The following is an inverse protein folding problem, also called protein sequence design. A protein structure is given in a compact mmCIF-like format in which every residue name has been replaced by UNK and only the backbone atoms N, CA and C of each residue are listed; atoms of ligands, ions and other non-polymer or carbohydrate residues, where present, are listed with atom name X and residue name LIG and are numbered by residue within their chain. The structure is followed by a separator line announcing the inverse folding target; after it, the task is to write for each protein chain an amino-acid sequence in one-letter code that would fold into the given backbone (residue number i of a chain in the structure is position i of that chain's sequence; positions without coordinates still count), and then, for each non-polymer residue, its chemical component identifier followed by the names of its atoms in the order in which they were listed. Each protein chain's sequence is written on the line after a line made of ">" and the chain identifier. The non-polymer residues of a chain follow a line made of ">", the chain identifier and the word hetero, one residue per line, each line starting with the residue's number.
data_IF_198382788241
#
_entry.id   IF_198382788241
#
_cell.length_a   1.000
_cell.length_b   1.000
_cell.length_c   1.000
_cell.angle_alpha   90.00
_cell.angle_beta   90.00
_cell.angle_gamma   90.00
#
_symmetry.space_group_name_H-M   'P 1'
#
loop_
_entity.id
_entity.type
_entity.pdbx_description
1 polymer ?
#
# COMPACT_ATOMS: atom_id res chain seq x y z
N UNK A 1 26.63 11.69 -1.93
CA UNK A 1 25.10 11.00 -2.12
C UNK A 1 24.98 9.58 -1.52
N UNK A 2 23.98 9.73 -0.63
CA UNK A 2 23.56 8.33 0.32
C UNK A 2 22.46 7.86 -0.47
N UNK A 3 22.03 6.48 -0.77
CA UNK A 3 21.01 5.94 -0.90
C UNK A 3 20.59 4.58 -0.33
N UNK A 4 18.96 4.05 -0.02
CA UNK A 4 18.92 3.02 0.73
C UNK A 4 17.52 2.66 0.40
N UNK A 5 17.24 1.39 0.38
CA UNK A 5 16.20 0.70 0.83
C UNK A 5 15.54 0.61 2.15
N UNK A 6 14.70 0.65 2.01
CA UNK A 6 13.88 0.97 3.52
C UNK A 6 12.32 0.15 3.23
N UNK A 7 12.03 -1.26 3.22
CA UNK A 7 11.10 -2.01 3.27
C UNK A 7 10.20 -1.74 4.92
N UNK A 8 8.71 -1.39 4.50
CA UNK A 8 7.81 -1.05 5.11
C UNK A 8 6.74 -2.54 5.66
N UNK A 9 7.18 -2.92 6.50
CA UNK A 9 6.08 -4.51 6.70
C UNK A 9 5.40 -4.15 8.38
N UNK A 10 4.42 -5.13 8.03
CA UNK A 10 3.33 -5.01 9.38
C UNK A 10 2.10 -5.50 8.83
N UNK A 11 1.11 -5.16 10.12
CA UNK A 11 -0.49 -6.41 9.71
C UNK A 11 -0.76 -6.17 9.04
N UNK A 12 -1.93 -6.19 8.38
CA UNK A 12 -2.76 -5.50 7.79
C UNK A 12 -3.34 -4.66 8.53
N UNK A 13 -3.78 -3.21 8.17
CA UNK A 13 -4.79 -1.84 8.74
C UNK A 13 -3.75 -1.45 9.45
N UNK A 14 -1.91 -2.02 9.96
CA UNK A 14 -1.55 -0.94 10.48
C UNK A 14 -0.68 0.43 10.30
N UNK A 15 -1.59 0.59 8.84
CA UNK A 15 -1.82 2.01 8.59
C UNK A 15 0.15 2.38 7.56
N UNK A 16 0.68 1.17 7.08
CA UNK A 16 1.65 1.39 6.08
C UNK A 16 1.61 2.33 4.97
N UNK A 17 0.85 1.70 3.97
CA UNK A 17 0.51 2.59 3.18
C UNK A 17 0.67 4.19 3.08
N UNK A 18 0.02 5.07 4.47
CA UNK A 18 -0.65 5.80 5.41
C UNK A 18 0.74 6.80 5.41
N UNK A 19 1.82 5.80 6.23
CA UNK A 19 3.28 5.80 6.50
C UNK A 19 4.13 6.21 5.50
N UNK A 20 4.19 5.70 4.51
CA UNK A 20 4.98 5.58 3.06
C UNK A 20 4.03 6.60 2.72
N UNK A 21 2.93 7.33 2.38
CA UNK A 21 2.88 8.19 1.73
C UNK A 21 3.07 9.40 2.51
N UNK A 22 2.64 9.28 3.69
CA UNK A 22 3.56 10.66 4.59
C UNK A 22 5.11 10.74 4.09
N UNK A 23 5.84 10.09 4.48
CA UNK A 23 7.28 9.48 4.00
C UNK A 23 7.54 10.39 2.88
N UNK A 24 6.84 10.14 1.81
CA UNK A 24 7.26 10.55 0.37
C UNK A 24 6.92 11.97 0.32
N UNK A 25 5.33 12.23 1.21
CA UNK A 25 4.56 13.77 1.12
C UNK A 25 3.70 13.96 -0.36
N UNK A 26 3.59 12.70 -1.01
CA UNK A 26 2.65 12.49 -1.82
C UNK A 26 1.95 11.27 -1.49
N UNK A 27 0.87 11.09 -2.35
CA UNK A 27 -0.31 9.83 -2.07
C UNK A 27 -0.02 9.09 -3.58
N UNK A 28 1.15 8.10 -3.31
CA UNK A 28 1.40 6.91 -4.44
C UNK A 28 0.74 5.59 -3.97
N UNK A 29 0.32 5.33 -3.03
CA UNK A 29 -0.47 4.29 -2.92
C UNK A 29 -2.22 4.14 -2.44
N UNK A 30 -2.91 3.59 -2.26
CA UNK A 30 -4.42 3.80 -1.88
C UNK A 30 -4.25 3.51 -0.64
N UNK A 31 -5.32 4.22 0.05
CA UNK A 31 -5.16 3.74 1.69
C UNK A 31 -6.93 3.44 1.72
N UNK A 32 -7.20 2.22 2.62
CA UNK A 32 -8.82 2.02 3.64
C UNK A 32 -8.85 1.64 4.69
N UNK A 33 -9.83 1.42 5.38
CA UNK A 33 -10.05 0.11 6.51
C UNK A 33 -9.89 -0.84 6.44
N UNK A 34 -10.14 -1.03 5.11
CA UNK A 34 -10.39 -2.71 4.73
C UNK A 34 -9.22 -3.21 4.45
N UNK A 35 -9.32 -4.70 4.68
CA UNK A 35 -7.97 -5.51 4.37
C UNK A 35 -7.73 -5.56 3.48
N UNK A 36 -6.59 -6.18 3.44
CA UNK A 36 -6.28 -6.61 1.85
C UNK A 36 -6.13 -5.44 0.71
N UNK A 37 -5.82 -3.98 1.21
CA UNK A 37 -6.31 -2.76 0.79
C UNK A 37 -4.63 -2.81 -0.16
N UNK A 38 -3.31 -3.45 0.16
CA UNK A 38 -2.25 -3.36 -0.16
C UNK A 38 -2.39 -4.43 -0.99
N UNK A 39 -2.20 -4.83 -2.66
CA UNK A 39 -1.96 -5.92 -3.06
C UNK A 39 -0.64 -6.46 -4.22
N UNK A 40 -0.17 -5.20 -4.35
CA UNK A 40 0.74 -4.97 -4.95
C UNK A 40 2.50 -4.69 -4.10
N UNK A 41 4.07 -4.80 -4.11
CA UNK A 41 4.80 -4.01 -3.91
C UNK A 41 4.52 -2.93 -4.36
N UNK A 42 4.73 -1.41 -3.55
CA UNK A 42 4.68 -0.14 -4.41
C UNK A 42 6.45 0.36 -3.95
N UNK A 43 7.05 0.60 -4.76
CA UNK A 43 8.49 1.84 -4.27
C UNK A 43 7.55 2.97 -4.10
N UNK A 44 7.85 3.97 -3.33
CA UNK A 44 7.67 5.02 -3.31
C UNK A 44 9.94 5.45 -2.84
N UNK A 45 9.46 6.55 -3.81
CA UNK A 45 11.10 7.31 -4.03
C UNK A 45 10.76 8.81 -3.07
N UNK A 46 12.11 9.02 -2.09
CA UNK A 46 12.19 10.27 -1.78
C UNK A 46 13.60 10.92 -1.68
N UNK A 47 13.87 12.27 -2.40
CA UNK A 47 15.05 12.68 -3.17
C UNK A 47 14.53 13.73 -1.94
N UNK A 48 16.01 13.75 -1.71
CA UNK A 48 16.55 14.97 -0.50
C UNK A 48 17.84 15.39 -1.32
N UNK A 49 18.27 16.27 -0.68
CA UNK A 49 19.74 16.89 -1.59
C UNK A 49 20.54 16.48 -1.54
N UNK A 50 21.06 15.50 -0.39
CA UNK A 50 21.75 14.53 -0.47
C UNK A 50 21.92 13.15 -0.06
N UNK A 51 20.55 13.06 -0.22
CA UNK A 51 20.25 11.15 -0.18
C UNK A 51 18.86 10.55 -1.07
N UNK A 52 19.00 9.45 -0.86
CA UNK A 52 17.34 9.16 -1.95
C UNK A 52 17.42 7.81 -1.28
N UNK A 53 16.10 7.90 -0.89
CA UNK A 53 15.44 6.95 0.34
C UNK A 53 14.19 6.12 -0.86
N UNK A 54 14.20 4.62 -0.52
CA UNK A 54 13.40 3.84 -1.41
C UNK A 54 12.79 3.19 -0.36
N UNK A 55 11.45 3.46 -0.07
CA UNK A 55 10.02 3.02 0.49
C UNK A 55 9.58 1.85 0.04
N UNK A 56 9.53 0.62 0.24
CA UNK A 56 8.88 -0.49 -0.17
C UNK A 56 7.64 -1.00 0.64
N UNK A 57 6.71 -0.52 0.15
CA UNK A 57 5.09 -0.49 0.78
C UNK A 57 4.72 -2.21 0.15
N UNK A 58 4.49 -2.65 1.28
CA UNK A 58 4.09 -4.23 1.14
C UNK A 58 2.77 -5.08 1.29
N UNK A 59 2.02 -5.92 0.56
CA UNK A 59 0.84 -6.64 1.21
C UNK A 59 0.93 -6.62 2.46
N UNK A 60 -0.42 -6.34 3.46
CA UNK A 60 -0.71 -6.61 4.61
C UNK A 60 0.18 -8.20 4.97
N UNK A 61 0.57 -8.60 6.26
CA UNK A 61 0.86 -10.43 6.08
C UNK A 61 -0.74 -10.76 6.99
N UNK A 62 -1.13 -11.94 5.96
CA UNK A 62 -2.22 -12.73 6.71
C UNK A 62 -2.24 -14.13 6.29
N UNK A 63 -3.24 -14.77 6.71
CA UNK A 63 -3.26 -16.17 6.37
C UNK A 63 -3.95 -16.44 4.73
N UNK A 64 -2.88 -16.87 3.75
CA UNK A 64 -3.55 -17.10 2.66
C UNK A 64 -4.96 -17.87 2.14
N UNK A 65 -5.52 -17.40 1.29
CA UNK A 65 -6.83 -18.54 1.35
C UNK A 65 -7.27 -18.98 -0.24
N UNK A 66 -6.66 -17.74 -1.16
CA UNK A 66 -6.22 -17.62 -2.56
C UNK A 66 -5.06 -17.45 -3.44
N UNK A 67 -4.74 -17.87 -4.53
CA UNK A 67 -3.59 -17.52 -4.81
C UNK A 67 -2.88 -16.13 -5.35
N UNK A 68 -4.30 -15.27 -5.20
CA UNK A 68 -3.75 -13.75 -4.70
C UNK A 68 -3.64 -13.45 -3.56
N UNK A 69 -3.85 -14.31 -2.39
CA UNK A 69 -2.81 -14.19 -0.99
C UNK A 69 -1.89 -14.98 -0.70
N UNK A 70 -1.56 -16.13 -2.12
CA UNK A 70 -0.21 -16.31 -1.70
C UNK A 70 0.53 -15.30 -2.26
N UNK A 71 0.71 -14.97 -3.88
CA UNK A 71 1.41 -14.01 -4.42
C UNK A 71 1.65 -12.58 -3.68
N UNK A 72 0.26 -12.14 -2.40
CA UNK A 72 0.92 -11.37 -1.37
C UNK A 72 1.46 -11.55 -0.67
N UNK A 73 1.73 -12.70 -0.11
CA UNK A 73 2.77 -12.95 0.98
C UNK A 73 4.28 -13.20 -0.02
N UNK A 74 4.15 -13.85 -1.04
CA UNK A 74 5.55 -13.51 -1.37
C UNK A 74 6.23 -12.44 -1.85
N UNK A 75 5.46 -11.56 -2.41
CA UNK A 75 5.96 -9.99 -2.69
C UNK A 75 6.23 -9.56 -1.22
N UNK A 76 5.74 -9.60 -0.11
CA UNK A 76 5.91 -9.49 1.45
C UNK A 76 7.32 -10.02 2.05
N UNK A 77 7.57 -11.10 1.67
CA UNK A 77 9.12 -11.49 2.04
C UNK A 77 10.05 -11.17 0.87
N UNK A 78 9.89 -11.73 -0.22
CA UNK A 78 11.09 -10.90 -1.35
C UNK A 78 11.40 -9.27 -1.05
N UNK A 79 10.81 -8.50 -0.88
CA UNK A 79 10.55 -7.02 -0.36
C UNK A 79 11.76 -6.56 1.03
N UNK A 80 11.81 -8.04 1.95
CA UNK A 80 12.63 -8.23 3.22
C UNK A 80 14.27 -8.56 2.40
N UNK A 81 14.14 -9.24 1.38
CA UNK A 81 15.54 -9.69 1.21
C UNK A 81 16.44 -8.65 0.32
N UNK A 82 16.19 -7.29 -0.38
CA UNK A 82 16.76 -6.54 -0.72
C UNK A 82 16.48 -5.41 -0.06
N UNK A 83 16.62 -5.24 1.25
CA UNK A 83 16.43 -3.92 2.12
C UNK A 83 17.89 -3.60 2.54
N UNK A 84 18.16 -2.74 3.17
CA UNK A 84 19.02 -1.59 3.95
C UNK A 84 18.69 -2.00 5.87
N UNK A 85 17.00 -1.65 5.56
CA UNK A 85 16.62 -1.95 7.07
C UNK A 85 14.99 -1.84 6.95
N UNK A 86 14.38 -2.28 7.71
CA UNK A 86 12.74 -2.77 8.10
C UNK A 86 12.02 -1.55 8.46
N UNK A 87 11.10 -1.04 8.42
CA UNK A 87 9.87 -0.93 9.21
C UNK A 87 9.34 -1.68 10.05
N UNK A 88 9.15 -1.78 10.87
CA UNK A 88 7.87 -2.76 11.57
C UNK A 88 6.47 -2.10 11.85
N UNK A 89 5.52 -1.90 11.37
CA UNK A 89 4.92 -0.91 11.85
C UNK A 89 3.76 -1.54 12.40
N UNK A 90 3.37 -1.28 13.70
CA UNK A 90 1.93 -1.21 14.67
C UNK A 90 1.53 -0.95 14.52
N UNK A 91 0.09 -1.28 15.21
CA UNK A 91 -0.86 -0.09 15.71
C UNK A 91 -0.92 -0.27 17.45
N UNK A 92 -0.93 0.68 18.15
CA UNK A 92 -1.03 1.11 19.75
C UNK A 92 -1.71 0.19 20.43
N UNK A 93 -1.63 -1.58 20.20
CA UNK A 93 -2.01 -2.52 20.81
C UNK A 93 -1.33 -2.70 22.44
N UNK A 94 -1.74 -3.15 22.93
CA UNK A 94 -1.08 -3.90 24.65
C UNK A 94 -1.13 -4.76 24.23
N UNK A 95 -0.78 -5.28 22.95
CA UNK A 95 -0.29 -6.84 22.94
C UNK A 95 0.74 -7.50 21.59
N UNK A 96 1.43 -7.95 21.73
CA UNK A 96 2.21 -8.45 20.59
C UNK A 96 1.41 -9.75 19.85
N UNK A 97 0.71 -9.35 18.94
CA UNK A 97 -0.15 -10.41 18.23
C UNK A 97 0.30 -11.60 17.26
N UNK A 98 0.14 -12.37 16.77
CA UNK A 98 0.56 -13.64 16.07
C UNK A 98 0.99 -13.30 14.86
N UNK A 99 0.40 -12.03 14.37
CA UNK A 99 0.93 -11.65 13.01
C UNK A 99 2.13 -11.03 13.32
N UNK A 100 2.34 -10.05 14.31
CA UNK A 100 3.82 -9.37 14.77
C UNK A 100 4.74 -10.30 14.73
N UNK A 101 4.32 -11.35 15.93
CA UNK A 101 5.21 -12.86 16.14
C UNK A 101 6.06 -13.14 15.00
N UNK A 102 5.20 -13.40 13.94
CA UNK A 102 5.74 -14.13 12.89
C UNK A 102 6.43 -12.95 11.80
N UNK A 103 6.08 -11.76 11.89
CA UNK A 103 7.27 -10.49 11.45
C UNK A 103 8.63 -10.89 12.05
N UNK A 104 8.46 -10.62 13.48
CA UNK A 104 9.87 -10.19 14.29
C UNK A 104 10.10 -11.70 13.87
N UNK A 105 9.98 -12.95 14.00
CA UNK A 105 10.51 -13.84 13.37
C UNK A 105 11.12 -13.82 12.50
N UNK A 106 10.63 -13.64 11.33
CA UNK A 106 10.81 -13.21 9.73
C UNK A 106 12.69 -11.74 9.98
N UNK A 107 12.31 -10.83 10.77
CA UNK A 107 13.42 -9.80 10.86
C UNK A 107 14.61 -10.93 11.40
N UNK A 108 14.40 -11.56 12.91
CA UNK A 108 15.17 -12.21 13.49
C UNK A 108 16.24 -12.99 12.60
N UNK A 109 15.41 -13.82 11.62
CA UNK A 109 15.99 -14.68 10.36
C UNK A 109 16.84 -14.07 9.15
N UNK A 110 16.53 -12.57 8.96
CA UNK A 110 16.67 -12.16 8.00
C UNK A 110 18.05 -11.17 8.13
N UNK A 111 18.23 -10.49 9.60
CA UNK A 111 19.12 -10.22 10.77
C UNK A 111 19.70 -8.54 9.93
N UNK A 112 18.55 -8.12 9.24
CA UNK A 112 18.76 -7.25 9.02
C UNK A 112 18.50 -6.00 9.86
N UNK A 113 18.97 -4.30 9.99
CA UNK A 113 18.85 -3.76 11.16
C UNK A 113 16.62 -3.49 11.22
N UNK A 114 16.41 -3.07 12.13
CA UNK A 114 14.76 -2.69 12.17
C UNK A 114 14.49 -1.66 13.46
N UNK A 115 13.47 -0.92 12.86
CA UNK A 115 12.86 0.06 13.31
C UNK A 115 11.10 -0.19 13.49
N UNK A 116 11.09 -0.55 15.15
CA UNK A 116 9.41 -0.86 15.61
C UNK A 116 9.24 1.12 15.50
N UNK A 117 7.63 0.59 14.50
CA UNK A 117 7.36 1.89 14.56
C UNK A 117 5.83 2.26 14.55
N UNK A 118 5.51 2.61 15.87
CA UNK A 118 4.05 2.81 16.90
C UNK A 118 3.33 3.54 15.75
N UNK A 119 2.54 3.00 15.19
CA UNK A 119 1.58 4.11 14.21
C UNK A 119 -0.12 4.99 15.10
N UNK A 120 -0.23 5.42 14.75
CA UNK A 120 -2.05 5.78 14.93
C UNK A 120 -1.88 6.23 16.10
N UNK A 121 -0.62 6.80 17.07
CA UNK A 121 -0.68 7.44 18.31
C UNK A 121 -2.01 8.37 18.81
N UNK A 122 -2.35 9.44 17.59
CA UNK A 122 -3.86 10.02 17.72
C UNK A 122 -4.78 9.31 18.64
N UNK A 123 -4.75 7.37 18.24
CA UNK A 123 -6.11 7.02 19.05
C UNK A 123 -5.77 6.49 20.29
N UNK A 124 -4.64 7.25 21.08
CA UNK A 124 -4.21 6.57 21.97
C UNK A 124 -3.71 7.56 23.30
N UNK A 125 -4.16 7.67 24.67
CA UNK A 125 -3.60 8.50 25.28
C UNK A 125 -1.73 8.06 25.42
N UNK A 126 -1.26 9.27 25.83
CA UNK A 126 1.01 9.13 25.76
C UNK A 126 0.91 8.32 27.14
N UNK A 127 -0.12 7.89 27.92
CA UNK A 127 0.83 6.57 29.12
C UNK A 127 0.48 5.33 28.36
N UNK A 128 -0.15 5.18 27.81
CA UNK A 128 -0.71 3.93 27.05
C UNK A 128 0.53 3.34 26.25
N UNK A 129 1.72 4.08 25.90
CA UNK A 129 2.58 3.51 24.97
C UNK A 129 4.05 2.98 25.51
N UNK A 130 4.27 3.24 26.93
CA UNK A 130 5.23 3.00 27.65
C UNK A 130 4.91 0.84 27.87
N UNK A 131 3.82 0.23 28.25
CA UNK A 131 3.51 -0.83 28.15
C UNK A 131 3.91 -1.70 26.49
N UNK A 132 3.37 -1.10 25.51
CA UNK A 132 3.80 -0.91 24.30
C UNK A 132 4.99 -1.48 23.93
N UNK A 133 5.57 -0.06 24.57
CA UNK A 133 7.56 -0.27 24.22
C UNK A 133 7.90 -1.42 24.87
N UNK A 134 7.57 -1.87 26.26
CA UNK A 134 7.94 -2.56 26.69
C UNK A 134 7.92 -4.23 25.97
N UNK A 135 6.36 -4.57 26.15
CA UNK A 135 6.54 -5.73 25.41
C UNK A 135 6.82 -5.98 23.96
N UNK A 136 7.56 -5.03 23.10
CA UNK A 136 7.70 -5.18 21.79
C UNK A 136 9.27 -5.14 21.68
N UNK A 137 9.86 -4.26 23.08
CA UNK A 137 11.34 -4.50 22.89
C UNK A 137 12.08 -5.80 23.73
N UNK A 138 10.94 -6.41 24.51
CA UNK A 138 11.24 -8.07 25.40
C UNK A 138 11.14 -9.07 24.32
N UNK A 139 10.76 -8.67 22.48
CA UNK A 139 10.31 -10.00 21.81
C UNK A 139 11.74 -9.69 20.58
N UNK A 140 11.80 -8.31 20.24
CA UNK A 140 13.08 -7.77 19.72
C UNK A 140 13.81 -6.76 19.92
N UNK A 141 15.46 -7.05 19.34
CA UNK A 141 16.37 -5.52 19.32
C UNK A 141 16.01 -5.29 18.40
N UNK A 142 14.54 -4.35 18.44
CA UNK A 142 14.99 -2.65 17.61
C UNK A 142 15.79 -2.10 17.84
N UNK A 143 16.52 -1.23 16.74
CA UNK A 143 17.70 -0.33 16.52
C UNK A 143 16.88 1.17 17.55
N UNK A 144 15.69 1.10 17.36
CA UNK A 144 15.04 2.51 17.90
C UNK A 144 13.72 1.92 17.59
N UNK A 145 12.71 2.89 18.46
CA UNK A 145 11.37 2.86 18.59
C UNK A 145 10.42 3.91 18.42
N UNK A 146 9.61 4.18 17.38
CA UNK A 146 9.01 5.84 17.30
C UNK A 146 8.17 5.64 16.94
N UNK A 147 7.36 6.56 18.17
CA UNK A 147 5.83 6.50 18.21
C UNK A 147 5.58 7.25 17.00
N UNK A 148 4.62 7.10 15.96
CA UNK A 148 4.07 7.82 14.90
C UNK A 148 2.70 8.19 14.59
N UNK A 149 2.40 9.35 14.33
CA UNK A 149 0.75 9.30 13.29
C UNK A 149 0.72 9.46 11.96
N UNK A 150 0.99 8.66 11.43
CA UNK A 150 1.09 8.69 10.05
C UNK A 150 -0.09 9.92 9.59
N UNK A 151 -1.03 9.98 10.11
CA UNK A 151 -2.50 10.55 9.54
C UNK A 151 -2.00 12.20 10.05
N UNK A 152 -1.47 12.48 11.09
CA UNK A 152 -1.53 14.06 11.45
C UNK A 152 -0.04 14.50 11.21
N UNK A 153 1.05 13.13 11.34
CA UNK A 153 2.32 13.70 10.47
C UNK A 153 3.20 13.56 11.89
N UNK A 154 2.80 13.43 13.24
CA UNK A 154 3.64 13.37 14.47
C UNK A 154 4.32 12.12 14.52
N UNK A 155 5.66 12.47 15.00
CA UNK A 155 6.49 11.50 14.66
C UNK A 155 7.30 11.29 13.40
N UNK A 156 6.64 11.78 12.43
CA UNK A 156 7.40 11.28 11.18
C UNK A 156 8.79 11.64 10.60
N UNK A 157 8.75 13.37 11.32
CA UNK A 157 10.26 13.44 10.60
C UNK A 157 11.13 13.33 11.75
N UNK A 158 11.03 12.71 12.43
CA UNK A 158 11.54 12.09 13.67
C UNK A 158 12.40 10.59 13.01
N UNK A 159 11.42 9.84 12.55
CA UNK A 159 11.46 8.69 11.87
C UNK A 159 12.27 8.50 10.47
N UNK A 160 11.96 9.90 10.04
CA UNK A 160 12.53 10.03 8.69
C UNK A 160 14.19 10.27 9.03
N UNK A 161 14.54 11.09 9.97
CA UNK A 161 15.81 11.50 10.48
C UNK A 161 16.93 10.43 10.77
N UNK A 162 15.64 9.18 11.32
CA UNK A 162 16.25 8.25 12.26
C UNK A 162 16.60 6.79 10.60
N UNK A 163 15.74 6.97 10.04
CA UNK A 163 15.51 6.41 8.50
C UNK A 163 17.18 6.66 7.69
N UNK A 164 17.50 7.72 7.98
CA UNK A 164 18.42 8.10 7.47
C UNK A 164 19.94 7.74 7.78
N UNK A 165 20.29 7.33 8.89
CA UNK A 165 21.45 6.66 9.17
C UNK A 165 21.56 5.07 8.80
N UNK A 166 20.98 4.69 8.41
CA UNK A 166 20.60 3.72 7.62
C UNK A 166 21.58 3.08 5.82
N UNK A 167 21.49 4.81 5.43
CA UNK A 167 21.64 5.00 4.17
C UNK A 167 23.07 5.16 3.92
N UNK A 168 23.70 4.72 3.01
CA UNK A 168 24.80 3.79 2.47
C UNK A 168 25.15 5.05 1.48
N UNK A 169 26.60 4.81 1.25
CA UNK A 169 27.46 5.73 -0.07
C UNK A 169 26.68 4.81 -1.52
N UNK A 170 26.07 5.27 -2.24
CA UNK A 170 25.44 4.61 -3.32
C UNK A 170 25.14 5.74 -4.08
N UNK A 171 24.75 4.71 -5.50
CA UNK A 171 23.85 5.30 -6.70
C UNK A 171 22.68 6.48 -6.66
N UNK A 172 22.56 7.21 -7.17
CA UNK A 172 20.76 7.10 -7.52
C UNK A 172 20.33 6.40 -8.65
N UNK A 173 19.31 5.50 -7.65
CA UNK A 173 18.68 4.60 -7.91
C UNK A 173 17.83 5.13 -9.34
N UNK A 174 16.66 6.00 -9.32
CA UNK A 174 15.43 6.65 -9.65
C UNK A 174 15.83 7.74 -10.32
N UNK A 175 15.61 8.36 -11.10
CA UNK A 175 15.37 9.89 -11.44
C UNK A 175 15.05 10.52 -10.10
N UNK A 176 15.40 12.09 -9.90
CA UNK A 176 15.10 13.04 -9.47
C UNK A 176 13.51 13.13 -9.54
N UNK A 177 13.04 13.01 -10.42
CA UNK A 177 11.49 13.43 -10.48
C UNK A 177 10.60 12.21 -10.00
N UNK A 178 10.56 11.28 -10.24
CA UNK A 178 10.20 9.68 -9.46
C UNK A 178 9.82 10.23 -8.55
N UNK A 179 8.61 9.49 -8.36
CA UNK A 179 8.58 9.43 -6.63
C UNK A 179 7.86 7.83 -6.66
N UNK A 180 7.10 7.38 -7.47
CA UNK A 180 7.17 5.38 -7.52
C UNK A 180 7.06 5.03 -8.97
N UNK A 181 7.94 3.67 -8.94
CA UNK A 181 7.51 2.73 -9.74
C UNK A 181 6.59 2.42 -10.70
N UNK A 182 5.82 2.36 -9.92
CA UNK A 182 4.20 2.01 -10.16
C UNK A 182 3.18 2.63 -11.54
N UNK A 183 3.19 1.56 -12.85
CA UNK A 183 3.03 2.21 -13.91
C UNK A 183 1.73 3.16 -13.80
N UNK A 184 1.52 4.05 -14.66
CA UNK A 184 0.61 5.01 -14.29
C UNK A 184 -0.86 4.38 -14.60
N UNK A 185 -1.70 3.74 -15.43
CA UNK A 185 -2.15 2.50 -15.46
C UNK A 185 -2.90 2.03 -14.39
N UNK A 186 -1.68 1.31 -13.86
CA UNK A 186 -1.59 0.29 -12.18
C UNK A 186 -1.82 1.59 -10.94
N UNK A 187 -1.46 2.90 -11.30
CA UNK A 187 -2.34 4.31 -10.35
C UNK A 187 -3.72 4.47 -10.51
N UNK A 188 -3.70 4.53 -12.00
CA UNK A 188 -5.13 4.61 -12.35
C UNK A 188 -6.01 3.67 -12.03
N UNK A 189 -6.07 2.40 -11.78
CA UNK A 189 -6.71 1.24 -11.77
C UNK A 189 -6.73 1.04 -10.19
N UNK A 190 -5.93 1.59 -9.30
CA UNK A 190 -6.05 1.40 -8.38
C UNK A 190 -6.61 2.90 -7.53
N UNK A 191 -6.88 3.38 -7.76
CA UNK A 191 -7.66 4.93 -7.41
C UNK A 191 -9.02 4.80 -7.63
N UNK A 192 -9.69 3.90 -8.88
CA UNK A 192 -10.91 3.45 -8.51
C UNK A 192 -11.38 2.27 -7.76
N UNK A 193 -10.08 1.30 -7.42
CA UNK A 193 -10.38 0.49 -6.63
C UNK A 193 -10.54 1.10 -5.15
N UNK A 194 -9.76 2.40 -4.77
CA UNK A 194 -9.46 2.71 -3.43
C UNK A 194 -10.95 2.97 -3.58
N UNK A 195 -11.75 3.89 -4.42
CA UNK A 195 -13.08 4.06 -4.08
C UNK A 195 -14.14 3.09 -3.91
N UNK A 196 -13.92 1.79 -4.42
CA UNK A 196 -15.20 0.64 -4.21
C UNK A 196 -14.52 0.29 -2.70
N UNK A 197 -13.20 0.27 -2.44
CA UNK A 197 -12.78 -0.23 -1.36
C UNK A 197 -14.05 0.33 -0.16
N UNK A 198 -13.73 1.55 -0.20
CA UNK A 198 -14.95 2.78 0.78
C UNK A 198 -16.24 2.73 0.38
N UNK A 199 -16.63 2.20 -0.50
CA UNK A 199 -18.07 2.17 -1.05
C UNK A 199 -18.52 0.71 -0.91
N UNK A 200 -18.08 -0.09 -0.93
CA UNK A 200 -18.30 -1.97 -0.59
C UNK A 200 -17.96 -2.34 0.88
N UNK A 201 -18.97 -3.31 1.15
CA UNK A 201 -18.50 -4.38 2.51
C UNK A 201 -18.86 -5.41 2.19
N UNK A 202 -18.60 -5.89 3.21
CA UNK A 202 -18.12 -7.26 3.15
C UNK A 202 -17.30 -8.14 2.59
N UNK A 203 -17.65 -9.39 1.63
CA UNK A 203 -16.52 -9.91 0.69
C UNK A 203 -16.36 -9.30 0.16
N UNK A 204 -17.46 -8.24 -1.27
CA UNK A 204 -17.29 -7.61 -2.65
C UNK A 204 -15.65 -6.54 -2.45
N UNK A 205 -15.47 -6.03 -1.95
CA UNK A 205 -14.41 -5.19 -2.46
C UNK A 205 -13.00 -5.95 -1.75
N UNK A 206 -12.91 -7.44 -1.36
CA UNK A 206 -11.94 -8.27 -1.58
C UNK A 206 -11.90 -8.92 -3.24
N UNK A 207 -13.42 -9.03 -3.69
CA UNK A 207 -13.43 -9.95 -5.26
C UNK A 207 -13.42 -9.27 -6.35
N UNK A 208 -12.59 -7.75 -6.41
CA UNK A 208 -12.63 -6.96 -7.62
C UNK A 208 -11.12 -6.74 -8.24
N UNK A 209 -11.23 -7.16 -9.36
CA UNK A 209 -10.05 -6.35 -9.77
C UNK A 209 -9.85 -5.31 -11.10
N UNK A 210 -9.36 -4.46 -11.33
CA UNK A 210 -9.95 -3.16 -12.11
C UNK A 210 -8.76 -3.06 -13.19
N UNK A 211 -9.12 -3.17 -14.49
CA UNK A 211 -8.10 -2.90 -15.59
C UNK A 211 -8.27 -1.86 -16.31
N UNK A 212 -7.29 -1.13 -16.88
CA UNK A 212 -7.68 0.26 -17.91
C UNK A 212 -7.59 -0.13 -19.35
N UNK A 213 -8.33 -0.58 -19.46
CA UNK A 213 -8.84 -1.47 -20.94
C UNK A 213 -8.36 -0.49 -22.06
N UNK A 214 -8.89 1.12 -22.56
CA UNK A 214 -8.53 1.63 -22.91
C UNK A 214 -8.15 3.21 -22.63
N UNK A 215 -6.96 3.87 -22.89
CA UNK A 215 -6.46 5.08 -22.48
C UNK A 215 -5.97 5.93 -23.79
N UNK A 216 -6.86 6.82 -24.46
CA UNK A 216 -6.04 7.66 -25.46
C UNK A 216 -6.05 9.17 -24.69
N UNK A 217 -4.36 9.51 -25.11
CA UNK A 217 -4.32 10.87 -24.82
C UNK A 217 -4.19 11.66 -25.57
N UNK A 218 -4.76 13.20 -25.15
CA UNK A 218 -4.43 14.37 -26.32
C UNK A 218 -4.00 15.32 -24.90
N UNK A 219 -3.25 16.42 -25.82
CA UNK A 219 -2.94 17.68 -25.01
C UNK A 219 -3.20 18.15 -24.06
N UNK A 220 -4.52 17.88 -23.72
CA UNK A 220 -5.68 18.74 -22.47
C UNK A 220 -6.18 17.60 -21.68
N UNK A 221 -6.59 16.69 -22.16
CA UNK A 221 -7.67 15.38 -21.86
C UNK A 221 -7.07 14.57 -22.04
N UNK A 222 -7.57 13.16 -21.46
CA UNK A 222 -7.34 11.83 -21.28
C UNK A 222 -8.59 11.36 -21.42
N UNK A 223 -9.11 10.09 -22.04
CA UNK A 223 -10.00 9.57 -22.18
C UNK A 223 -9.68 8.38 -21.46
N UNK A 224 -10.55 7.76 -20.88
CA UNK A 224 -10.12 6.06 -20.15
C UNK A 224 -11.50 5.51 -20.31
N UNK A 225 -11.35 4.37 -20.99
CA UNK A 225 -12.24 3.16 -20.24
C UNK A 225 -11.70 1.98 -19.31
N UNK A 226 -12.49 2.00 -18.20
CA UNK A 226 -11.88 1.35 -16.99
C UNK A 226 -12.92 -0.08 -16.78
N UNK A 227 -12.68 -1.46 -16.86
CA UNK A 227 -13.32 -2.13 -16.66
C UNK A 227 -13.25 -2.94 -15.10
N UNK A 228 -14.18 -2.65 -14.21
CA UNK A 228 -14.16 -3.48 -12.65
C UNK A 228 -14.97 -5.09 -13.18
N UNK A 229 -14.29 -5.73 -12.97
CA UNK A 229 -14.37 -7.27 -12.40
C UNK A 229 -14.24 -7.75 -11.28
N UNK A 230 -15.82 -8.77 -11.16
CA UNK A 230 -15.98 -9.43 -10.17
C UNK A 230 -16.53 -10.58 -10.20
N UNK A 231 -16.49 -11.17 -9.24
CA UNK A 231 -16.80 -12.60 -8.95
C UNK A 231 -18.07 -13.41 -9.35
N UNK A 232 -19.51 -12.63 -9.10
CA UNK A 232 -20.51 -13.17 -9.13
C UNK A 232 -21.41 -11.81 -9.57
N UNK A 233 -22.47 -12.28 -10.74
CA UNK A 233 -23.46 -11.55 -10.71
C UNK A 233 -24.03 -11.14 -9.87
N UNK A 234 -24.41 -11.44 -9.01
CA UNK A 234 -25.14 -10.59 -7.34
C UNK A 234 -23.63 -9.23 -7.78
N UNK A 235 -22.33 -9.34 -7.42
CA UNK A 235 -21.85 -8.29 -7.04
C UNK A 235 -22.04 -7.28 -8.14
N UNK A 236 -21.66 -8.04 -9.21
CA UNK A 236 -22.19 -6.77 -10.29
C UNK A 236 -23.31 -5.65 -10.21
N UNK A 237 -24.46 -6.58 -9.45
CA UNK A 237 -25.63 -5.28 -9.26
C UNK A 237 -25.31 -4.42 -8.26
N UNK A 238 -24.18 -5.14 -7.08
CA UNK A 238 -24.14 -4.11 -5.90
C UNK A 238 -23.53 -3.39 -6.65
N UNK A 239 -22.42 -3.57 -7.40
CA UNK A 239 -21.29 -2.22 -7.95
C UNK A 239 -21.81 -1.08 -8.56
N UNK A 240 -22.86 -1.77 -9.20
CA UNK A 240 -23.76 -0.60 -10.37
C UNK A 240 -24.52 -0.16 -9.34
N UNK A 241 -25.15 -0.34 -7.84
CA UNK A 241 -26.09 -0.19 -7.22
C UNK A 241 -27.00 0.64 -8.03
N UNK A 242 -28.35 0.63 -7.08
CA UNK A 242 -29.70 0.94 -7.30
C UNK A 242 -29.62 2.71 -8.78
N UNK A 243 -29.99 2.20 -9.68
CA UNK A 243 -30.35 2.66 -10.90
C UNK A 243 -28.42 3.44 -11.47
N UNK A 244 -27.44 2.41 -11.15
CA UNK A 244 -26.42 2.96 -10.84
C UNK A 244 -25.67 3.99 -10.53
N UNK A 245 -26.52 4.32 -9.17
CA UNK A 245 -25.99 5.38 -8.37
C UNK A 245 -24.59 5.21 -7.59
N UNK A 246 -23.97 3.91 -7.44
CA UNK A 246 -22.70 3.89 -6.97
C UNK A 246 -21.59 3.90 -7.99
N UNK A 247 -21.82 3.38 -8.71
CA UNK A 247 -21.14 3.61 -10.31
C UNK A 247 -20.56 4.84 -10.54
N UNK A 248 -21.82 5.57 -10.58
CA UNK A 248 -21.93 6.98 -10.95
C UNK A 248 -20.73 7.75 -9.63
N UNK A 249 -21.09 7.24 -8.07
CA UNK A 249 -20.58 8.14 -7.49
C UNK A 249 -19.06 7.69 -7.40
N UNK A 250 -18.69 6.64 -7.72
CA UNK A 250 -17.41 5.57 -7.37
C UNK A 250 -16.77 7.15 -8.63
N UNK A 251 -17.24 6.79 -10.29
CA UNK A 251 -16.45 7.23 -11.41
C UNK A 251 -16.45 9.15 -10.97
N UNK A 252 -17.04 9.52 -10.26
CA UNK A 252 -17.34 10.93 -9.66
C UNK A 252 -16.03 11.11 -8.78
N UNK A 253 -16.05 10.51 -8.06
CA UNK A 253 -14.70 10.95 -6.84
C UNK A 253 -13.07 10.03 -7.92
N UNK A 254 -13.16 9.05 -8.85
CA UNK A 254 -12.55 8.77 -8.86
C UNK A 254 -11.71 9.43 -10.11
N UNK A 255 -12.29 10.09 -11.10
CA UNK A 255 -12.28 11.33 -12.05
C UNK A 255 -11.52 12.75 -11.27
N UNK A 256 -11.79 12.64 -10.27
CA UNK A 256 -11.49 13.89 -9.78
C UNK A 256 -10.10 13.51 -9.06
N UNK A 257 -9.54 12.52 -8.60
CA UNK A 257 -8.18 12.33 -7.90
C UNK A 257 -7.65 11.97 -9.56
N UNK A 258 -7.91 11.27 -10.33
CA UNK A 258 -7.24 11.08 -11.99
C UNK A 258 -6.89 12.21 -12.83
N UNK A 259 -7.79 13.22 -12.78
CA UNK A 259 -7.37 14.71 -12.83
C UNK A 259 -6.25 15.47 -12.27
N UNK A 260 -6.13 15.41 -10.82
CA UNK A 260 -5.15 15.86 -10.12
C UNK A 260 -3.40 15.03 -10.61
N UNK A 261 -3.80 13.51 -10.38
CA UNK A 261 -2.56 13.05 -11.16
C UNK A 261 -1.95 13.29 -12.07
N UNK A 262 -2.54 13.10 -13.07
CA UNK A 262 -2.42 14.01 -14.86
C UNK A 262 -2.25 14.93 -15.20
N UNK A 263 -2.52 15.85 -14.19
CA UNK A 263 -2.93 17.21 -14.28
C UNK A 263 -3.65 17.49 -15.54
N UNK A 264 -4.64 16.36 -16.65
CA UNK A 264 -4.94 17.21 -17.49
C UNK A 264 -6.98 16.42 -16.80
N UNK A 265 -7.57 17.02 -17.95
CA UNK A 265 -9.12 16.46 -18.23
C UNK A 265 -9.47 14.89 -18.27
N UNK A 266 -10.18 14.62 -17.58
CA UNK A 266 -10.47 13.34 -17.91
C UNK A 266 -11.82 13.07 -18.43
N UNK A 267 -11.85 12.35 -19.16
CA UNK A 267 -12.89 11.81 -19.83
C UNK A 267 -13.13 9.91 -19.32
N UNK A 268 -14.13 9.41 -18.48
CA UNK A 268 -13.84 8.12 -17.66
C UNK A 268 -15.26 7.64 -17.93
N UNK A 269 -14.83 6.36 -18.57
CA UNK A 269 -16.25 5.48 -18.91
C UNK A 269 -15.70 4.00 -17.77
N UNK A 270 -16.56 3.46 -16.60
CA UNK A 270 -16.57 2.31 -16.19
C UNK A 270 -17.40 1.49 -16.62
N UNK A 271 -17.12 0.17 -16.74
CA UNK A 271 -17.78 -0.74 -16.92
C UNK A 271 -18.19 -1.62 -15.95
N UNK A 272 -18.67 -3.01 -15.78
CA UNK A 272 -18.71 -3.96 -14.69
C UNK A 272 -19.39 -5.21 -15.07
N UNK A 273 -18.02 -5.83 -15.27
CA UNK A 273 -17.94 -7.24 -15.77
C UNK A 273 -17.75 -8.43 -14.99
N UNK A 274 -18.45 -9.78 -15.27
CA UNK A 274 -18.06 -10.77 -14.22
C UNK A 274 -17.08 -11.20 -14.95
N UNK A 275 -16.38 -11.78 -14.07
CA UNK A 275 -15.30 -13.30 -13.84
C UNK A 275 -15.09 -14.07 -13.28
N UNK A 276 -15.34 -15.06 -12.76
CA UNK A 276 -15.81 -16.10 -11.64
C UNK A 276 -14.20 -16.60 -11.72
N UNK A 277 -14.55 -17.11 -10.13
CA UNK A 277 -12.81 -17.48 -9.26
C UNK A 277 -11.38 -16.85 -9.86
N UNK A 278 -11.56 -15.57 -10.51
CA UNK A 278 -10.28 -15.58 -10.61
C UNK A 278 -9.02 -14.46 -10.08
N UNK A 279 -9.25 -14.94 -8.79
CA UNK A 279 -8.70 -14.52 -7.74
C UNK A 279 -7.74 -16.34 -7.92
N UNK A 280 -8.08 -17.44 -8.15
CA UNK A 280 -7.85 -18.25 -8.18
C UNK A 280 -7.09 -19.05 -9.44
N UNK A 281 -7.16 -18.08 -10.58
CA UNK A 281 -6.65 -18.26 -11.88
C UNK A 281 -5.49 -17.55 -12.48
N UNK A 282 -4.89 -18.28 -12.08
CA UNK A 282 -2.96 -17.94 -12.41
C UNK A 282 -3.13 -16.67 -14.06
N UNK A 283 -4.16 -16.99 -15.31
CA UNK A 283 -4.05 -16.45 -16.69
C UNK A 283 -4.86 -15.51 -15.87
N UNK A 284 -6.15 -15.17 -15.12
CA UNK A 284 -6.07 -13.58 -15.19
C UNK A 284 -5.30 -12.75 -13.96
N UNK A 285 -4.84 -13.28 -12.72
CA UNK A 285 -3.76 -12.94 -12.44
C UNK A 285 -3.03 -12.26 -13.03
N UNK A 286 -2.30 -12.89 -13.80
CA UNK A 286 -1.23 -12.54 -14.73
C UNK A 286 -1.74 -11.69 -15.81
N UNK A 287 -2.95 -11.66 -16.09
CA UNK A 287 -3.75 -10.56 -16.92
C UNK A 287 -3.85 -9.52 -15.87
N UNK A 288 -4.42 -9.32 -14.77
CA UNK A 288 -4.84 -8.24 -13.97
C UNK A 288 -3.33 -7.90 -13.12
N UNK A 289 -1.66 -8.17 -13.92
CA UNK A 289 -0.90 -7.20 -13.64
C UNK A 289 0.03 -7.97 -12.48
N UNK A 290 -0.26 -9.56 -11.51
CA UNK A 290 0.04 -10.25 -10.08
C UNK A 290 0.79 -10.98 -11.15
N UNK A 291 1.65 -11.11 -11.42
CA UNK A 291 2.84 -11.76 -12.10
C UNK A 291 4.04 -12.48 -11.24
N UNK A 292 3.86 -13.45 -11.20
CA UNK A 292 4.92 -13.63 -10.37
C UNK A 292 6.06 -14.24 -11.42
N UNK A 293 7.15 -13.19 -11.10
CA UNK A 293 8.53 -13.29 -12.10
C UNK A 293 9.72 -13.86 -11.07
#
# INVERSE_FOLDING_TARGET
>A
MKSGFISVVGRTNAGKSTLVNSLIGEKIAIISNKPQTTRYRIMGIRNEEECQIIFTDTPGIHKPKTRLGDFMINEANEALNDTDAALLVIEPVDNVGISEKKLIEILKKSGIPAILVINKIDTIKKESLFPIIEKYSSEFDFDAIIPVSAKTGDGVSVLLEEIKKYLTEGPMFFPEDMVTDSPIKQRLSEIVREKLLWSLDKEIPHGIAIEVTKMDEDKNKVALDITIYCEKQSHKGIIIGKGGELLKTVGTRARYDMEKLLGKKVGLTLWVKVKEGWRDSVMLLKNFGFNEE
#
